data_IF_043978054518
#
_entry.id   IF_043978054518
#
_cell.length_a   1.000
_cell.length_b   1.000
_cell.length_c   1.000
_cell.angle_alpha   90.00
_cell.angle_beta   90.00
_cell.angle_gamma   90.00
#
_symmetry.space_group_name_H-M   'P 1'
#
loop_
_entity.id
_entity.type
_entity.pdbx_description
1 polymer ?
#
# COMPACT_ATOMS: atom_id res chain seq x y z
N UNK A 1 24.70 -13.56 0.16
CA UNK A 1 22.37 -13.18 0.64
C UNK A 1 22.66 -12.37 1.35
N UNK A 2 21.32 -11.55 0.60
CA UNK A 2 20.78 -10.65 1.05
C UNK A 2 19.55 -11.64 1.89
N UNK A 3 19.43 -11.89 3.26
CA UNK A 3 18.08 -12.72 4.26
C UNK A 3 17.26 -11.65 3.04
N UNK A 4 16.07 -12.56 2.84
CA UNK A 4 14.78 -12.39 1.94
C UNK A 4 13.88 -12.84 2.32
N UNK A 5 14.18 -13.04 3.92
CA UNK A 5 12.99 -13.81 4.81
C UNK A 5 11.69 -12.73 4.85
N UNK A 6 10.32 -13.26 4.89
CA UNK A 6 9.32 -12.50 5.11
C UNK A 6 8.54 -13.15 6.18
N UNK A 7 7.93 -12.30 7.10
CA UNK A 7 6.68 -12.31 8.21
C UNK A 7 5.87 -13.27 7.54
N UNK A 8 5.23 -14.75 8.14
CA UNK A 8 4.30 -15.72 7.99
C UNK A 8 3.45 -16.25 8.67
N UNK A 9 2.66 -16.33 8.39
CA UNK A 9 1.77 -17.08 9.25
C UNK A 9 1.29 -18.61 8.36
N UNK A 10 2.01 -18.97 7.75
CA UNK A 10 1.52 -20.28 7.07
C UNK A 10 2.66 -21.80 7.45
N UNK A 11 3.50 -21.45 8.28
CA UNK A 11 3.87 -22.48 9.53
C UNK A 11 2.25 -22.80 10.82
N UNK A 12 1.81 -21.95 10.61
CA UNK A 12 0.52 -22.19 11.34
C UNK A 12 -1.02 -22.55 10.40
N UNK A 13 -1.11 -21.83 9.52
CA UNK A 13 -2.67 -22.05 8.82
C UNK A 13 -2.64 -22.86 7.93
N UNK A 14 -1.45 -23.84 7.70
CA UNK A 14 -1.59 -24.52 6.34
C UNK A 14 -0.43 -25.90 6.58
N UNK A 15 -1.55 -26.96 7.45
CA UNK A 15 -0.52 -28.14 7.89
C UNK A 15 0.23 -28.78 7.28
N UNK A 16 -0.22 -28.88 5.60
CA UNK A 16 0.43 -29.79 4.70
C UNK A 16 1.88 -29.35 4.29
N UNK A 17 1.98 -27.96 4.48
CA UNK A 17 3.14 -27.84 4.21
C UNK A 17 4.75 -28.21 5.03
N UNK A 18 5.83 -29.05 4.50
CA UNK A 18 6.68 -28.83 5.87
C UNK A 18 8.05 -27.91 5.33
N UNK A 19 8.33 -27.97 6.75
CA UNK A 19 9.56 -26.75 7.09
C UNK A 19 10.65 -27.19 7.59
N UNK A 20 11.76 -26.89 7.29
CA UNK A 20 12.88 -26.94 7.99
C UNK A 20 13.53 -25.70 8.71
N UNK A 21 13.86 -25.77 9.66
CA UNK A 21 14.47 -24.83 10.66
C UNK A 21 15.73 -24.61 10.51
N UNK A 22 15.89 -23.17 10.32
CA UNK A 22 17.22 -22.38 9.75
C UNK A 22 17.96 -21.91 10.99
N UNK A 23 17.20 -21.29 11.98
CA UNK A 23 18.21 -20.41 13.00
C UNK A 23 16.92 -19.90 13.53
N UNK A 24 17.21 -19.43 14.91
CA UNK A 24 16.89 -18.32 15.58
C UNK A 24 17.48 -16.78 15.37
N UNK A 25 16.47 -15.95 15.37
CA UNK A 25 17.27 -14.29 15.19
C UNK A 25 18.14 -14.30 16.55
N UNK A 26 19.55 -13.41 16.37
CA UNK A 26 20.05 -12.99 17.15
C UNK A 26 19.79 -11.63 18.15
N UNK A 27 19.11 -11.42 17.52
CA UNK A 27 18.53 -10.03 18.39
C UNK A 27 17.25 -10.11 18.69
N UNK A 28 16.65 -10.77 18.26
CA UNK A 28 15.25 -11.53 18.68
C UNK A 28 14.69 -12.56 18.90
N UNK A 29 14.84 -13.17 20.31
CA UNK A 29 15.02 -14.28 20.50
C UNK A 29 13.36 -15.09 19.97
N UNK A 30 12.51 -14.18 20.40
CA UNK A 30 10.90 -14.90 19.51
C UNK A 30 11.04 -15.00 18.04
N UNK A 31 11.51 -14.33 17.38
CA UNK A 31 11.85 -14.48 15.97
C UNK A 31 12.53 -15.98 15.14
N UNK A 32 11.91 -16.85 14.66
CA UNK A 32 12.73 -17.98 14.17
C UNK A 32 12.80 -17.93 12.37
N UNK A 33 13.55 -18.72 11.90
CA UNK A 33 13.73 -18.63 10.19
C UNK A 33 13.43 -20.23 9.77
N UNK A 34 12.53 -20.38 8.74
CA UNK A 34 12.64 -21.38 8.37
C UNK A 34 12.64 -21.86 6.67
N UNK A 35 13.12 -22.92 6.19
CA UNK A 35 12.58 -22.84 4.50
C UNK A 35 11.47 -23.61 4.87
N UNK A 36 10.61 -23.54 3.50
CA UNK A 36 9.89 -24.76 2.62
C UNK A 36 10.95 -25.82 2.08
N UNK A 37 10.10 -26.89 2.28
CA UNK A 37 11.65 -28.05 1.78
C UNK A 37 10.65 -28.73 0.08
N UNK A 38 11.27 -28.82 -0.02
CA UNK A 38 11.21 -29.20 -1.53
C UNK A 38 10.60 -30.53 -1.76
N UNK A 39 10.10 -31.64 -0.80
CA UNK A 39 8.93 -32.20 -0.95
C UNK A 39 7.74 -31.76 -0.34
N UNK A 40 7.46 -30.44 0.27
CA UNK A 40 6.53 -29.90 0.44
C UNK A 40 5.45 -29.60 -0.63
N UNK A 41 4.35 -29.44 -0.85
CA UNK A 41 3.42 -29.04 -0.83
C UNK A 41 3.81 -27.97 -1.86
N UNK A 42 4.12 -27.87 -3.13
CA UNK A 42 3.99 -26.45 -3.97
C UNK A 42 2.93 -25.32 -4.06
N UNK A 43 1.47 -25.78 -3.66
CA UNK A 43 0.83 -25.02 -3.62
C UNK A 43 0.04 -24.47 -2.17
N UNK A 44 -0.54 -23.59 -2.15
CA UNK A 44 -0.95 -23.59 -0.81
C UNK A 44 -2.65 -23.78 -0.68
N UNK A 45 -3.07 -24.24 0.44
CA UNK A 45 -4.22 -24.38 0.66
C UNK A 45 -4.23 -24.60 2.51
N UNK A 46 -5.09 -23.45 2.50
CA UNK A 46 -5.02 -23.01 4.12
C UNK A 46 -6.17 -23.90 4.77
N UNK A 47 -5.57 -24.97 5.85
CA UNK A 47 -6.70 -25.38 6.85
C UNK A 47 -7.21 -24.08 7.70
N UNK A 48 -6.62 -23.28 8.03
CA UNK A 48 -7.09 -22.40 9.05
C UNK A 48 -6.86 -20.78 8.30
N UNK A 49 -7.81 -19.81 8.23
CA UNK A 49 -7.86 -18.48 7.53
C UNK A 49 -6.97 -17.79 9.14
N UNK A 50 -6.04 -16.95 9.21
CA UNK A 50 -5.25 -16.79 10.34
C UNK A 50 -4.88 -15.14 9.97
N UNK A 51 -4.87 -14.18 10.52
CA UNK A 51 -5.25 -12.73 10.70
C UNK A 51 -4.49 -12.10 11.73
N UNK A 52 -3.79 -10.89 11.66
CA UNK A 52 -2.94 -10.61 12.97
C UNK A 52 -3.92 -9.16 13.01
N UNK A 53 -4.11 -8.62 13.94
CA UNK A 53 -4.58 -7.24 14.82
C UNK A 53 -3.16 -6.74 15.90
N UNK A 54 -2.56 -5.25 14.73
CA UNK A 54 -1.73 -4.66 15.78
C UNK A 54 -2.39 -3.28 15.44
N UNK A 55 -1.87 -2.44 17.18
CA UNK A 55 -2.19 -1.34 17.40
C UNK A 55 -1.28 -0.22 16.63
N UNK A 56 -0.71 0.18 15.44
CA UNK A 56 0.19 1.35 15.17
C UNK A 56 0.77 1.73 16.36
N UNK A 57 1.70 2.40 17.04
CA UNK A 57 2.56 3.04 17.92
C UNK A 57 1.91 4.84 17.49
N UNK A 58 1.79 5.11 16.35
CA UNK A 58 1.35 6.66 15.65
C UNK A 58 -0.31 6.62 16.22
N UNK A 59 -0.64 5.42 16.15
CA UNK A 59 -1.85 5.49 16.70
C UNK A 59 -2.13 5.91 18.02
N UNK A 60 -1.63 5.06 18.97
CA UNK A 60 -1.88 4.83 20.19
C UNK A 60 -0.32 4.83 21.05
N UNK A 61 0.63 5.76 21.21
CA UNK A 61 1.99 5.68 21.81
C UNK A 61 1.56 4.87 23.50
N UNK A 62 0.70 5.61 24.08
CA UNK A 62 0.80 4.54 25.66
C UNK A 62 -0.26 2.96 25.20
N UNK A 63 -0.04 2.36 25.91
CA UNK A 63 0.04 0.82 26.11
C UNK A 63 -1.07 0.74 26.59
N UNK A 64 -1.83 1.62 27.50
CA UNK A 64 -3.28 1.66 27.66
C UNK A 64 -4.24 1.71 26.51
N UNK A 65 -3.87 2.93 26.38
CA UNK A 65 -4.43 3.31 25.10
C UNK A 65 -4.30 2.41 24.29
N UNK A 66 -3.48 1.68 23.84
CA UNK A 66 -3.37 0.94 22.34
C UNK A 66 -4.26 -0.22 22.61
N UNK A 67 -4.43 -0.62 24.47
CA UNK A 67 -5.36 -1.53 24.35
C UNK A 67 -6.83 -1.01 24.36
N UNK A 68 -7.14 0.18 24.68
CA UNK A 68 -8.55 0.99 24.48
C UNK A 68 -8.95 0.66 22.97
N UNK A 69 -7.69 1.03 22.16
CA UNK A 69 -8.16 0.94 20.24
C UNK A 69 -7.82 0.06 20.16
N UNK A 70 -7.92 -1.37 20.73
CA UNK A 70 -7.50 -2.42 20.34
C UNK A 70 -8.89 -3.03 20.77
N UNK A 71 -9.41 -2.85 21.67
CA UNK A 71 -11.15 -3.09 22.36
C UNK A 71 -12.05 -2.44 21.30
N UNK A 72 -11.64 -0.91 21.46
CA UNK A 72 -12.69 -0.25 19.98
C UNK A 72 -12.89 -1.25 19.00
N UNK A 73 -12.24 -1.35 18.44
CA UNK A 73 -11.51 -2.02 17.30
C UNK A 73 -12.78 -3.69 17.03
N UNK A 74 -12.47 -4.33 18.45
CA UNK A 74 -13.41 -5.44 18.45
C UNK A 74 -14.53 -5.47 18.68
N UNK A 75 -14.97 -4.30 19.29
CA UNK A 75 -16.38 -3.90 19.06
C UNK A 75 -17.15 -3.79 17.82
N UNK A 76 -15.85 -2.66 16.96
CA UNK A 76 -16.62 -2.61 15.78
C UNK A 76 -16.78 -3.40 14.97
N UNK A 77 -16.03 -4.46 14.94
CA UNK A 77 -15.54 -5.36 14.18
C UNK A 77 -16.87 -6.62 14.53
N UNK A 78 -17.19 -7.07 16.07
CA UNK A 78 -18.93 -7.61 16.44
C UNK A 78 -19.59 -6.86 15.79
N UNK A 79 -19.74 -5.32 15.91
CA UNK A 79 -21.02 -5.15 15.26
C UNK A 79 -21.20 -5.25 14.00
N UNK A 80 -20.21 -4.93 13.29
CA UNK A 80 -19.60 -5.45 11.65
C UNK A 80 -20.66 -6.92 11.51
N UNK A 81 -20.17 -8.05 12.01
CA UNK A 81 -20.79 -9.24 11.89
C UNK A 81 -22.37 -9.41 11.89
N UNK A 82 -23.10 -8.34 12.67
CA UNK A 82 -24.50 -8.56 12.66
C UNK A 82 -24.62 -7.82 11.22
N UNK A 83 -24.54 -7.17 10.70
CA UNK A 83 -24.91 -5.95 9.41
C UNK A 83 -25.09 -7.11 8.27
N UNK A 84 -26.00 -7.04 7.84
CA UNK A 84 -26.40 -7.64 6.54
C UNK A 84 -26.39 -7.08 5.43
N UNK A 85 -25.60 -6.04 5.35
CA UNK A 85 -25.29 -5.31 3.91
C UNK A 85 -25.04 -5.62 2.71
N UNK A 86 -25.98 -5.25 1.94
CA UNK A 86 -24.92 -5.85 0.39
C UNK A 86 -23.89 -4.38 -0.26
N UNK A 87 -22.77 -5.00 -0.49
CA UNK A 87 -22.05 -4.08 -1.20
C UNK A 87 -21.85 -3.52 -2.36
N UNK A 88 -22.00 -2.30 -2.28
CA UNK A 88 -22.57 -0.90 -3.47
C UNK A 88 -21.55 -0.24 -3.88
N UNK A 89 -21.04 0.49 -3.33
CA UNK A 89 -19.79 0.96 -3.55
C UNK A 89 -18.22 0.55 -2.85
N UNK A 90 -17.99 0.78 -3.90
CA UNK A 90 -16.46 0.41 -4.44
C UNK A 90 -15.56 1.40 -4.99
N UNK A 91 -14.44 1.52 -4.41
CA UNK A 91 -13.32 2.27 -5.39
C UNK A 91 -12.08 1.43 -5.18
N UNK A 92 -11.84 1.26 -6.84
CA UNK A 92 -10.77 0.35 -7.00
C UNK A 92 -9.38 1.74 -7.95
N UNK A 93 -8.67 1.68 -7.11
CA UNK A 93 -7.45 2.10 -7.45
C UNK A 93 -6.51 1.34 -8.34
N UNK A 94 -5.76 2.12 -9.17
CA UNK A 94 -4.34 1.55 -9.67
C UNK A 94 -3.02 2.49 -10.14
N UNK A 95 -2.25 2.68 -9.31
CA UNK A 95 -1.20 4.01 -9.59
C UNK A 95 0.06 3.45 -10.26
N UNK A 96 1.03 3.48 -9.09
CA UNK A 96 2.51 3.66 -9.11
C UNK A 96 3.07 2.28 -9.77
N UNK A 97 3.80 1.85 -10.41
CA UNK A 97 4.58 0.35 -10.44
C UNK A 97 3.85 -0.41 -11.46
N UNK A 98 2.36 -0.15 -12.04
CA UNK A 98 1.74 -0.91 -13.12
C UNK A 98 1.92 -0.38 -14.15
N UNK A 99 2.80 -0.84 -15.25
CA UNK A 99 3.30 -0.54 -16.42
C UNK A 99 2.46 -1.53 -17.36
N UNK A 100 2.10 -1.30 -18.79
CA UNK A 100 1.38 -2.07 -20.10
C UNK A 100 0.65 -3.37 -19.63
N UNK A 101 1.08 -4.78 -19.26
CA UNK A 101 0.64 -5.77 -19.01
C UNK A 101 -0.14 -5.63 -17.63
N UNK A 102 0.39 -5.26 -16.52
CA UNK A 102 0.20 -5.10 -15.33
C UNK A 102 -1.23 -3.87 -15.26
N UNK A 103 -1.36 -3.01 -16.13
CA UNK A 103 -2.75 -1.82 -16.11
C UNK A 103 -3.49 -2.43 -16.93
N UNK A 104 -3.60 -3.49 -17.85
CA UNK A 104 -4.31 -4.29 -18.50
C UNK A 104 -4.92 -5.23 -17.79
N UNK A 105 -4.10 -6.00 -16.70
CA UNK A 105 -4.58 -6.78 -15.89
C UNK A 105 -5.61 -6.21 -14.60
N UNK A 106 -5.38 -5.13 -14.58
CA UNK A 106 -6.45 -3.77 -13.71
C UNK A 106 -7.92 -3.38 -13.92
N UNK A 107 -7.83 -3.18 -15.30
CA UNK A 107 -8.47 -3.10 -16.30
C UNK A 107 -9.54 -4.06 -16.58
N UNK A 108 -9.15 -4.91 -16.81
CA UNK A 108 -9.54 -6.33 -16.63
C UNK A 108 -10.19 -6.74 -15.31
N UNK A 109 -9.78 -6.43 -14.22
CA UNK A 109 -10.24 -6.79 -12.58
C UNK A 109 -11.68 -5.42 -12.79
N UNK A 110 -11.04 -4.43 -13.25
CA UNK A 110 -12.22 -3.68 -12.82
C UNK A 110 -13.63 -3.80 -13.93
N UNK A 111 -13.94 -4.41 -15.29
CA UNK A 111 -14.21 -5.61 -15.61
C UNK A 111 -15.09 -6.33 -15.15
N UNK A 112 -14.07 -7.33 -15.04
CA UNK A 112 -14.50 -8.76 -13.92
C UNK A 112 -15.66 -8.10 -12.67
N UNK A 113 -15.00 -6.92 -11.84
CA UNK A 113 -16.05 -6.06 -11.05
C UNK A 113 -17.15 -6.12 -11.26
N UNK A 114 -17.18 -4.95 -12.31
CA UNK A 114 -18.52 -4.63 -13.04
C UNK A 114 -19.76 -5.95 -13.69
N UNK A 115 -19.01 -7.02 -14.34
CA UNK A 115 -19.89 -7.90 -14.43
C UNK A 115 -20.38 -8.90 -13.64
N UNK A 116 -19.63 -8.95 -12.44
CA UNK A 116 -19.95 -9.83 -11.17
C UNK A 116 -21.12 -9.16 -10.18
N UNK A 117 -20.85 -7.90 -10.00
CA UNK A 117 -21.69 -7.35 -9.17
C UNK A 117 -22.13 -5.60 -10.50
N UNK A 118 -23.48 -6.31 -10.65
CA UNK A 118 -24.04 -5.75 -11.90
C UNK A 118 -24.36 -3.85 -11.42
N UNK A 119 -24.78 -4.39 -10.25
CA UNK A 119 -25.58 -2.67 -9.45
C UNK A 119 -24.21 -2.04 -9.04
N UNK A 120 -22.86 -2.63 -9.23
CA UNK A 120 -22.10 -1.39 -9.17
C UNK A 120 -21.94 -0.78 -10.48
N UNK A 121 -22.63 0.46 -10.60
CA UNK A 121 -22.14 1.39 -11.58
C UNK A 121 -23.32 1.98 -13.01
N UNK A 122 -24.28 1.34 -11.68
CA UNK A 122 -25.76 1.41 -11.88
C UNK A 122 -26.41 2.38 -10.58
N UNK A 123 -25.46 2.33 -9.55
CA UNK A 123 -26.53 3.37 -8.45
C UNK A 123 -25.31 4.91 -8.20
N UNK A 124 -25.82 5.84 -8.23
CA UNK A 124 -24.96 7.01 -7.48
C UNK A 124 -24.01 6.69 -6.40
N UNK A 125 -22.80 6.85 -6.76
CA UNK A 125 -21.64 6.73 -5.73
C UNK A 125 -20.73 5.54 -5.87
N UNK A 126 -21.36 4.76 -7.15
CA UNK A 126 -19.86 3.56 -7.46
C UNK A 126 -18.96 4.13 -8.23
N UNK A 127 -17.72 4.92 -7.27
CA UNK A 127 -16.40 5.19 -7.90
C UNK A 127 -15.74 4.21 -8.36
N UNK A 128 -16.22 3.65 -9.02
CA UNK A 128 -15.29 2.28 -10.06
C UNK A 128 -14.39 3.89 -10.69
N UNK A 129 -13.22 2.80 -10.48
CA UNK A 129 -11.99 3.54 -11.84
C UNK A 129 -11.34 5.01 -11.42
N UNK A 130 -10.70 4.61 -10.37
CA UNK A 130 -9.30 5.59 -10.70
C UNK A 130 -7.75 4.65 -11.40
N UNK A 131 -7.62 4.61 -12.61
CA UNK A 131 -6.87 3.97 -12.76
C UNK A 131 -5.77 5.21 -12.98
N UNK A 132 -4.25 5.23 -12.92
CA UNK A 132 -3.32 6.17 -12.80
C UNK A 132 -2.54 5.97 -13.41
N UNK A 133 -2.66 5.91 -14.68
CA UNK A 133 -1.63 5.47 -15.83
C UNK A 133 -0.44 6.16 -16.03
N UNK A 134 -1.20 7.96 -15.37
CA UNK A 134 0.63 8.93 -15.51
C UNK A 134 0.50 9.60 -14.42
N UNK A 135 1.67 10.83 -14.33
CA UNK A 135 1.83 11.17 -13.39
C UNK A 135 0.68 11.87 -12.99
N UNK A 136 0.03 12.14 -11.66
CA UNK A 136 -0.69 12.54 -11.59
C UNK A 136 -0.70 13.69 -9.84
N UNK A 137 -0.54 14.71 -9.71
CA UNK A 137 -0.11 15.55 -8.53
C UNK A 137 -1.37 15.37 -7.54
N UNK A 138 -2.44 15.59 -7.98
CA UNK A 138 -3.68 15.35 -7.24
C UNK A 138 -4.07 13.95 -7.03
N UNK A 139 -3.58 13.08 -6.94
CA UNK A 139 -4.10 11.35 -7.11
C UNK A 139 -4.02 11.63 -5.11
N UNK A 140 -3.01 11.81 -4.58
CA UNK A 140 -3.44 11.67 -3.06
C UNK A 140 -4.35 12.12 -2.09
N UNK A 141 -4.13 13.48 -2.75
CA UNK A 141 -6.09 14.08 -2.29
C UNK A 141 -7.20 13.04 -2.70
N UNK A 142 -7.68 12.88 -4.04
CA UNK A 142 -8.61 12.13 -4.72
C UNK A 142 -8.41 10.78 -3.88
N UNK A 143 -7.49 9.92 -3.59
CA UNK A 143 -7.51 8.65 -2.64
C UNK A 143 -8.06 8.70 -1.41
N UNK A 144 -7.34 10.16 -0.84
CA UNK A 144 -7.60 10.11 0.83
C UNK A 144 -9.16 10.66 0.67
N UNK A 145 -9.79 11.52 -0.35
CA UNK A 145 -11.07 11.80 0.00
C UNK A 145 -12.05 10.70 -0.44
N UNK A 146 -11.52 9.59 -1.15
CA UNK A 146 -12.18 8.46 -1.87
C UNK A 146 -12.10 7.65 -0.81
N UNK A 147 -11.11 7.56 0.42
CA UNK A 147 -11.33 6.21 1.08
C UNK A 147 -12.02 6.77 2.35
N UNK A 148 -12.47 8.36 2.68
CA UNK A 148 -12.96 8.69 3.30
C UNK A 148 -14.14 8.73 3.15
N UNK A 149 -15.41 8.62 2.26
CA UNK A 149 -16.31 8.95 1.90
C UNK A 149 -17.41 7.64 2.26
N UNK A 150 -18.62 7.97 3.40
CA UNK A 150 -19.62 7.94 3.80
C UNK A 150 -19.59 6.57 3.02
N UNK A 151 -20.42 5.37 3.91
CA UNK A 151 -20.82 4.19 3.19
C UNK A 151 -20.19 3.52 2.22
N UNK A 152 -18.70 3.76 2.15
CA UNK A 152 -18.15 3.02 1.38
C UNK A 152 -17.79 1.76 1.75
N UNK A 153 -17.96 0.74 0.57
CA UNK A 153 -18.49 -1.12 1.07
C UNK A 153 -16.95 -1.43 1.01
N UNK A 154 -16.14 -1.34 -0.19
CA UNK A 154 -14.94 -1.71 -0.53
C UNK A 154 -13.83 -0.79 -1.04
N UNK A 155 -12.41 -0.52 -0.79
CA UNK A 155 -11.71 -0.38 -1.52
C UNK A 155 -10.25 -0.68 -1.91
N UNK A 156 -10.36 -0.74 -2.98
CA UNK A 156 -9.13 -1.65 -3.66
C UNK A 156 -7.98 -1.27 -3.81
N UNK A 157 -6.70 -0.79 -3.75
CA UNK A 157 -5.78 0.16 -3.80
C UNK A 157 -4.81 -0.98 -4.73
N UNK A 158 -4.17 -0.69 -5.90
CA UNK A 158 -2.68 -1.44 -6.20
C UNK A 158 -2.14 -0.29 -6.61
N UNK A 159 -0.58 -0.17 -5.46
CA UNK A 159 0.49 0.31 -5.65
C UNK A 159 1.55 -0.11 -5.30
N UNK A 160 2.79 0.73 -5.41
CA UNK A 160 4.06 0.29 -4.46
C UNK A 160 3.98 0.51 -3.23
N UNK A 161 4.34 0.29 -2.29
CA UNK A 161 4.14 0.84 -0.95
C UNK A 161 5.84 0.41 -0.01
N UNK A 162 6.10 0.97 1.16
CA UNK A 162 6.92 1.08 1.87
C UNK A 162 5.72 0.59 3.70
N UNK A 163 6.57 0.63 4.77
CA UNK A 163 5.86 0.20 5.61
C UNK A 163 5.04 1.79 6.17
N UNK A 164 5.78 2.65 5.90
CA UNK A 164 5.04 4.15 6.15
C UNK A 164 4.64 4.80 4.94
N UNK A 165 4.83 4.43 3.77
CA UNK A 165 4.35 5.06 2.72
C UNK A 165 3.70 3.97 1.28
N UNK A 166 2.29 5.49 0.54
CA UNK A 166 2.11 4.02 -0.86
C UNK A 166 2.42 5.28 -1.44
N UNK A 167 3.03 4.73 -2.62
CA UNK A 167 3.90 5.09 -3.81
C UNK A 167 2.42 5.13 -4.70
N UNK A 168 1.69 6.46 -4.98
CA UNK A 168 0.86 6.45 -5.94
C UNK A 168 0.72 6.42 -7.53
N UNK A 169 1.93 7.51 -7.58
CA UNK A 169 2.19 8.06 -8.87
C UNK A 169 3.62 6.99 -9.69
N UNK A 170 3.03 7.17 -10.91
CA UNK A 170 4.27 6.28 -12.11
C UNK A 170 5.23 7.66 -12.49
N UNK A 171 6.30 7.45 -12.85
CA UNK A 171 7.20 8.38 -13.40
C UNK A 171 7.39 9.12 -14.77
N UNK A 172 6.93 10.59 -14.22
CA UNK A 172 6.94 11.24 -14.96
C UNK A 172 7.56 10.98 -16.48
N UNK A 173 6.37 11.23 -17.86
CA UNK A 173 7.04 10.83 -19.16
C UNK A 173 7.17 12.82 -19.29
N UNK A 174 8.23 12.82 -20.40
CA UNK A 174 8.26 14.16 -21.26
C UNK A 174 7.06 14.44 -21.76
N UNK A 175 5.95 15.68 -21.67
CA UNK A 175 5.31 16.13 -22.19
C UNK A 175 3.90 16.13 -21.23
N UNK A 176 4.01 15.70 -20.41
CA UNK A 176 3.19 15.44 -19.13
C UNK A 176 2.88 16.88 -18.09
N UNK A 177 4.06 17.46 -18.57
CA UNK A 177 4.80 18.50 -17.15
C UNK A 177 3.63 19.98 -17.49
N UNK A 178 2.53 20.29 -17.57
CA UNK A 178 2.29 21.57 -17.66
C UNK A 178 1.94 21.81 -16.14
N UNK A 179 2.42 22.60 -15.57
CA UNK A 179 2.14 23.05 -14.13
C UNK A 179 3.04 23.00 -13.34
N UNK A 180 3.37 22.08 -13.12
CA UNK A 180 4.42 21.06 -11.76
C UNK A 180 5.64 20.67 -11.92
N UNK A 181 6.43 21.29 -12.75
CA UNK A 181 7.55 20.99 -13.72
C UNK A 181 8.64 20.98 -11.85
N UNK A 182 8.23 21.55 -10.95
CA UNK A 182 9.23 21.67 -10.15
C UNK A 182 8.86 20.09 -8.89
N UNK A 183 7.76 19.84 -8.58
CA UNK A 183 7.40 18.97 -8.24
C UNK A 183 8.03 17.54 -8.68
N UNK A 184 7.63 17.55 -10.09
CA UNK A 184 8.34 16.74 -11.16
C UNK A 184 9.74 16.28 -10.77
N UNK A 185 10.24 16.94 -10.79
CA UNK A 185 11.83 17.23 -10.69
C UNK A 185 12.04 16.64 -9.34
N UNK A 186 11.90 16.85 -8.53
CA UNK A 186 11.80 16.68 -6.78
C UNK A 186 11.52 15.16 -6.73
N UNK A 187 10.59 14.58 -6.88
CA UNK A 187 9.90 13.29 -7.03
C UNK A 187 11.17 12.70 -8.05
N UNK A 188 11.58 13.03 -9.62
CA UNK A 188 12.60 12.26 -9.96
C UNK A 188 14.25 11.80 -9.52
N UNK A 189 14.26 13.21 -8.43
CA UNK A 189 15.76 13.09 -8.01
C UNK A 189 15.81 12.45 -6.69
N UNK A 190 14.42 12.14 -6.04
CA UNK A 190 14.44 11.70 -4.84
C UNK A 190 13.97 10.02 -5.47
N UNK A 191 13.61 9.87 -6.23
CA UNK A 191 13.92 8.51 -6.99
C UNK A 191 15.21 7.89 -7.29
N UNK A 192 15.66 8.90 -7.92
CA UNK A 192 17.22 8.68 -8.20
C UNK A 192 18.07 7.88 -6.82
N UNK A 193 17.79 8.85 -5.60
CA UNK A 193 18.65 8.71 -4.62
C UNK A 193 18.52 7.58 -4.36
N UNK A 194 17.25 7.13 -4.23
CA UNK A 194 16.64 5.63 -3.74
C UNK A 194 16.82 4.38 -4.41
N UNK A 195 17.40 4.60 -5.65
CA UNK A 195 17.80 3.42 -6.68
C UNK A 195 19.83 3.28 -5.74
N UNK A 196 19.70 1.50 -6.18
CA UNK A 196 20.92 1.28 -6.21
C UNK A 196 22.28 1.58 -6.31
N UNK A 197 21.75 2.12 -7.95
CA UNK A 197 22.62 2.49 -8.80
C UNK A 197 21.85 4.00 -9.70
N UNK A 198 22.70 5.50 -9.30
CA UNK A 198 22.01 6.66 -9.08
C UNK A 198 22.05 6.58 -10.68
N UNK A 199 23.86 6.84 -11.10
CA UNK A 199 24.23 7.15 -12.09
C UNK A 199 22.95 6.49 -13.40
N UNK A 200 23.29 4.79 -13.06
CA UNK A 200 22.66 4.16 -13.97
C UNK A 200 20.93 4.79 -14.31
N UNK A 201 20.16 5.29 -12.95
CA UNK A 201 19.05 5.62 -12.86
C UNK A 201 18.78 7.25 -13.69
N UNK A 202 19.62 7.51 -13.23
CA UNK A 202 19.89 9.02 -14.11
C UNK A 202 19.56 9.10 -15.61
N UNK A 203 20.53 7.95 -16.03
CA UNK A 203 20.62 7.82 -17.38
C UNK A 203 19.40 7.16 -17.98
N UNK A 204 18.78 6.22 -17.51
CA UNK A 204 17.11 5.61 -17.81
C UNK A 204 16.32 6.67 -17.98
N UNK A 205 16.78 7.37 -17.04
CA UNK A 205 15.73 9.14 -16.88
C UNK A 205 15.75 9.84 -17.95
N UNK A 206 16.94 9.71 -18.68
CA UNK A 206 17.32 10.63 -19.67
C UNK A 206 17.46 10.23 -20.75
N UNK A 207 17.60 8.76 -21.16
CA UNK A 207 17.77 8.19 -22.39
C UNK A 207 15.97 7.58 -22.55
N UNK A 208 15.54 6.69 -21.50
CA UNK A 208 13.76 6.54 -22.29
C UNK A 208 12.93 7.25 -21.66
N UNK A 209 13.28 7.73 -20.70
CA UNK A 209 11.84 8.97 -20.76
C UNK A 209 11.96 10.82 -20.98
N UNK A 210 12.98 11.13 -21.47
CA UNK A 210 13.42 12.40 -22.55
C UNK A 210 13.71 12.99 -21.36
N UNK A 211 13.71 13.02 -20.02
CA UNK A 211 13.79 13.97 -18.74
C UNK A 211 15.00 14.50 -19.15
N UNK A 212 15.31 16.42 -19.00
CA UNK A 212 16.76 17.29 -19.31
C UNK A 212 17.71 16.60 -18.28
N UNK A 213 18.33 16.66 -18.74
CA UNK A 213 20.04 16.21 -17.55
C UNK A 213 19.28 17.67 -16.63
N UNK A 214 19.42 18.33 -17.32
CA UNK A 214 19.59 19.63 -16.09
C UNK A 214 18.48 19.51 -14.94
N UNK A 215 17.78 18.91 -14.73
CA UNK A 215 16.79 18.56 -13.77
C UNK A 215 17.40 17.99 -12.69
N UNK A 216 18.55 17.09 -12.90
CA UNK A 216 19.14 16.63 -12.01
C UNK A 216 20.67 17.02 -11.54
N UNK A 217 20.83 18.19 -11.62
CA UNK A 217 21.56 19.22 -11.16
C UNK A 217 21.47 19.61 -9.81
N UNK A 218 22.52 19.60 -8.54
CA UNK A 218 22.45 19.84 -7.42
C UNK A 218 21.45 18.63 -6.42
N UNK A 219 21.33 17.83 -7.21
CA UNK A 219 20.74 16.01 -6.65
C UNK A 219 21.31 15.62 -5.57
N UNK A 220 22.57 15.72 -5.19
CA UNK A 220 23.81 15.36 -4.20
C UNK A 220 23.77 16.70 -2.98
N UNK A 221 23.13 17.62 -3.37
CA UNK A 221 22.94 19.24 -2.12
C UNK A 221 21.79 18.80 -1.12
N UNK A 222 22.38 18.97 0.30
CA UNK A 222 21.41 18.70 1.22
C UNK A 222 20.22 19.73 1.10
N UNK A 223 20.11 21.17 0.94
CA UNK A 223 18.96 22.25 0.38
C UNK A 223 17.83 21.81 -0.23
N UNK A 224 18.56 20.80 -1.92
CA UNK A 224 17.94 20.19 -2.51
C UNK A 224 17.16 18.72 -2.02
N UNK A 225 18.24 18.27 -1.32
CA UNK A 225 17.69 17.17 -0.74
C UNK A 225 16.11 17.57 0.14
N UNK A 226 16.11 18.19 0.79
CA UNK A 226 14.97 18.32 1.85
C UNK A 226 13.82 18.59 1.14
N UNK A 227 14.21 20.11 -0.08
CA UNK A 227 13.06 20.32 -0.63
C UNK A 227 12.46 18.98 -1.41
N UNK A 228 13.30 18.27 -2.43
CA UNK A 228 12.45 17.05 -3.16
C UNK A 228 12.06 16.24 -2.01
N UNK A 229 12.55 15.86 -0.79
CA UNK A 229 11.79 14.86 0.08
C UNK A 229 10.48 15.57 0.24
N UNK A 230 10.42 16.96 0.62
CA UNK A 230 8.83 17.30 0.76
C UNK A 230 8.01 17.52 -0.13
N UNK A 231 8.68 17.76 -1.48
CA UNK A 231 7.66 17.72 -2.64
C UNK A 231 7.40 16.46 -3.07
N UNK A 232 8.30 15.04 -3.01
CA UNK A 232 7.74 13.67 -2.83
C UNK A 232 6.94 13.44 -1.84
N UNK A 233 6.94 13.54 -0.57
CA UNK A 233 5.72 13.49 0.28
C UNK A 233 4.04 13.89 -0.30
N UNK A 234 4.12 14.75 -0.80
CA UNK A 234 3.25 15.71 -1.40
C UNK A 234 2.10 14.80 -2.30
N UNK A 235 3.04 13.78 -3.01
CA UNK A 235 2.66 13.20 -4.27
C UNK A 235 2.09 11.93 -3.76
N UNK A 236 2.92 11.24 -2.98
CA UNK A 236 2.40 10.19 -2.41
C UNK A 236 1.81 9.92 -1.15
N UNK A 237 1.36 8.79 -0.68
CA UNK A 237 0.77 9.35 1.02
C UNK A 237 1.44 8.51 1.65
N UNK A 238 1.87 9.04 3.05
CA UNK A 238 2.56 8.63 4.23
C UNK A 238 1.70 8.31 5.35
N UNK A 239 2.53 7.96 6.52
CA UNK A 239 1.57 8.20 7.70
C UNK A 239 1.01 9.32 8.13
N UNK A 240 1.81 10.55 8.19
CA UNK A 240 1.11 11.61 8.59
C UNK A 240 0.08 12.26 7.34
N UNK A 241 -0.25 11.90 6.53
CA UNK A 241 -1.27 12.31 5.51
C UNK A 241 -2.72 11.21 5.74
N UNK A 242 -2.31 10.07 6.74
CA UNK A 242 -3.82 9.51 6.91
C UNK A 242 -4.18 9.41 8.26
N UNK A 243 -3.18 9.60 9.40
CA UNK A 243 -2.87 10.00 10.19
C UNK A 243 -4.31 10.96 11.19
N UNK A 244 -4.87 10.40 11.81
CA UNK A 244 -6.42 11.41 11.78
C UNK A 244 -7.27 11.80 11.01
N UNK A 245 -6.89 11.15 10.14
CA UNK A 245 -7.95 11.00 8.98
C UNK A 245 -9.09 9.70 9.03
N UNK A 246 -10.53 10.02 8.45
CA UNK A 246 -11.14 9.17 8.28
C UNK A 246 -11.09 7.93 7.15
N UNK A 247 -11.35 6.71 7.36
CA UNK A 247 -11.44 5.34 6.71
C UNK A 247 -12.29 5.27 6.87
N UNK A 248 -13.43 4.79 5.80
CA UNK A 248 -14.57 4.34 6.09
C UNK A 248 -15.21 3.33 5.10
N UNK A 249 -14.29 3.04 4.35
CA UNK A 249 -14.61 1.61 3.34
C UNK A 249 -14.42 0.49 4.42
N UNK A 250 -15.76 -0.09 4.48
CA UNK A 250 -15.84 -1.44 5.52
C UNK A 250 -14.54 -2.61 5.04
N UNK A 251 -14.67 -2.58 3.69
CA UNK A 251 -13.06 -3.42 3.34
C UNK A 251 -12.36 -2.67 2.49
N UNK A 252 -10.95 -3.14 3.54
CA UNK A 252 -9.74 -2.33 2.08
C UNK A 252 -8.73 -3.61 1.82
N UNK A 253 -8.83 -3.92 0.48
CA UNK A 253 -7.62 -4.65 0.11
C UNK A 253 -6.45 -3.52 -0.09
N UNK A 254 -5.29 -3.78 0.04
CA UNK A 254 -4.51 -3.08 -0.30
C UNK A 254 -3.37 -3.87 -0.82
N UNK A 255 -2.94 -3.87 -2.35
CA UNK A 255 -2.29 -4.72 -3.07
C UNK A 255 -0.65 -3.92 -3.03
N UNK A 256 0.31 -3.73 -2.26
CA UNK A 256 1.41 -3.19 -2.03
C UNK A 256 2.42 -3.83 -1.44
N UNK A 257 3.95 -3.79 -1.63
CA UNK A 257 4.60 -4.35 -0.44
C UNK A 257 5.10 -3.37 0.73
N UNK A 258 4.86 -4.26 2.11
CA UNK A 258 5.45 -3.75 3.20
C UNK A 258 3.99 -2.87 4.08
N UNK A 259 3.05 -2.41 3.26
CA UNK A 259 2.44 -1.27 3.87
C UNK A 259 1.59 -2.22 5.37
N UNK A 260 1.69 -3.71 5.38
CA UNK A 260 0.99 -4.58 6.37
C UNK A 260 2.34 -4.67 6.91
N UNK A 261 3.12 -4.02 7.13
CA UNK A 261 4.47 -4.36 8.29
C UNK A 261 4.22 -4.56 9.78
N UNK A 262 3.30 -5.81 10.24
CA UNK A 262 3.05 -5.52 11.09
C UNK A 262 4.51 -5.96 12.57
N UNK A 263 5.43 -6.70 11.65
CA UNK A 263 6.76 -6.93 12.40
C UNK A 263 7.15 -5.24 13.03
N UNK A 264 7.00 -4.17 12.02
CA UNK A 264 7.15 -2.83 12.33
C UNK A 264 6.43 -2.09 13.36
N UNK A 265 7.38 -1.11 14.18
CA UNK A 265 6.53 -0.18 15.38
C UNK A 265 5.00 -0.09 14.70
N UNK A 266 5.29 1.32 13.20
CA UNK A 266 4.21 1.51 12.60
C UNK A 266 4.39 0.81 11.47
N UNK A 267 3.04 1.07 10.84
CA UNK A 267 2.90 0.58 9.31
C UNK A 267 1.27 1.16 9.07
N UNK A 268 1.27 1.64 7.41
CA UNK A 268 0.01 2.65 7.02
C UNK A 268 -1.19 1.57 7.24
N UNK A 269 -1.06 0.13 6.83
CA UNK A 269 -2.31 -0.45 6.65
C UNK A 269 -3.13 -0.14 8.09
N UNK A 270 -2.64 0.00 9.18
CA UNK A 270 -2.94 0.02 10.47
C UNK A 270 -3.94 1.14 10.43
N UNK A 271 -3.61 2.24 9.98
CA UNK A 271 -4.40 3.72 10.19
C UNK A 271 -5.66 3.29 9.60
N UNK A 272 -5.62 2.16 8.23
CA UNK A 272 -7.17 2.08 7.46
C UNK A 272 -7.64 1.51 8.61
N UNK A 273 -7.60 0.76 9.60
CA UNK A 273 -8.06 -0.10 10.25
C UNK A 273 -8.12 0.54 11.53
N UNK A 274 -7.99 1.39 12.25
CA UNK A 274 -8.41 2.03 13.57
C UNK A 274 -8.50 3.70 13.27
N UNK A 275 -8.60 4.09 12.59
CA UNK A 275 -9.05 5.68 12.17
C UNK A 275 -10.50 5.71 11.84
N UNK A 276 -11.14 4.87 11.19
CA UNK A 276 -12.64 4.87 10.81
C UNK A 276 -13.71 3.78 10.86
N UNK A 277 -14.51 3.74 9.79
CA UNK A 277 -15.32 2.53 9.82
C UNK A 277 -14.58 1.62 9.35
N UNK A 278 -13.38 1.34 9.04
CA UNK A 278 -12.92 -0.18 8.10
C UNK A 278 -12.56 -1.39 8.96
N UNK A 279 -13.60 -2.56 8.80
CA UNK A 279 -13.59 -3.21 10.21
C UNK A 279 -12.45 -4.39 9.43
N UNK A 280 -12.25 -4.80 7.72
CA UNK A 280 -11.23 -5.46 7.62
C UNK A 280 -10.50 -4.79 6.31
N UNK A 281 -8.74 -4.88 6.90
CA UNK A 281 -7.94 -4.74 5.69
C UNK A 281 -6.86 -5.85 5.64
N UNK A 282 -7.10 -6.25 4.30
CA UNK A 282 -6.18 -7.47 3.54
C UNK A 282 -5.44 -6.66 3.13
N UNK A 283 -3.77 -7.38 3.33
CA UNK A 283 -2.77 -6.72 2.42
C UNK A 283 -1.97 -8.16 2.03
N UNK A 284 -2.05 -7.79 0.27
CA UNK A 284 -1.13 -8.79 0.20
C UNK A 284 0.50 -8.22 -0.06
N UNK A 285 1.08 -9.38 -0.37
CA UNK A 285 2.69 -8.97 -0.53
C UNK A 285 3.22 -9.12 -1.59
#
# INVERSE_FOLDING_TARGET
WKDSSVPSDRFYDDFDLKFDYIRQDGDVPALHYYSLRADSPQYICCDIYSSRIKVPVGVAEDVQERYAALAAYLRKAAAARTQRDIMRRVFHFAGHGYNSDSMNARIDESWTLRSQFPFLGTERGCDLDFINFDYNPLVRDRLLKAVATKDLDLAILHHHGSEDTQYLNNTPVSGMLSGKVDEVKSNLRSRMRRSRDVEKTKNEFISDYGIPESWFNGWDDPEVIAKDSADAAAVDLSIPDIKGKETNAKIVIIDACYNGAFNCDDYIAGYYLFNGGSTIVVKAN
#
